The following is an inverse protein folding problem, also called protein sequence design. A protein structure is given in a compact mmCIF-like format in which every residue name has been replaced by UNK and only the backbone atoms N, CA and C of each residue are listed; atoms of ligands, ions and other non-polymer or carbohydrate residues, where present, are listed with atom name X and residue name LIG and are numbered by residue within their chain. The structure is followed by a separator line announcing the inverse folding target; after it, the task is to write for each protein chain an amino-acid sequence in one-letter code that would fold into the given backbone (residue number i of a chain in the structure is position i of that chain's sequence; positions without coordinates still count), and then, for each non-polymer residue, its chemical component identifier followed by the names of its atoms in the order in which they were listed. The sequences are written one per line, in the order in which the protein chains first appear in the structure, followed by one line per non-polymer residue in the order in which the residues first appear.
data_IF_501170659827
#
_entry.id   IF_501170659827
#
_cell.length_a   1.000
_cell.length_b   1.000
_cell.length_c   1.000
_cell.angle_alpha   90.00
_cell.angle_beta   90.00
_cell.angle_gamma   90.00
#
_symmetry.space_group_name_H-M   'P 1'
#
loop_
_entity.id
_entity.type
_entity.pdbx_description
1 polymer ?
#
# COMPACT_ATOMS: atom_id res chain seq x y z
N UNK A 1 -7.65 46.95 -35.86
CA UNK A 1 -6.48 46.90 -34.61
C UNK A 1 -7.42 45.76 -33.62
N UNK A 2 -7.05 44.24 -33.92
CA UNK A 2 -8.32 43.33 -32.90
C UNK A 2 -7.35 44.03 -31.66
N UNK A 3 -8.39 43.84 -30.35
CA UNK A 3 -8.11 44.02 -29.13
C UNK A 3 -7.82 42.75 -29.29
N UNK A 4 -6.55 42.67 -27.92
CA UNK A 4 -6.14 41.68 -27.37
C UNK A 4 -6.99 40.67 -26.95
N UNK A 5 -6.80 39.48 -27.12
CA UNK A 5 -7.89 38.40 -26.33
C UNK A 5 -7.28 38.93 -24.83
N UNK A 6 -8.53 38.85 -24.04
CA UNK A 6 -8.11 38.81 -22.66
C UNK A 6 -8.55 38.08 -21.77
N UNK A 7 -7.15 36.82 -21.22
CA UNK A 7 -7.70 35.78 -20.45
C UNK A 7 -8.45 36.34 -19.09
N UNK A 8 -9.62 35.82 -18.73
CA UNK A 8 -10.04 35.85 -17.41
C UNK A 8 -8.66 35.55 -16.17
N UNK A 9 -9.28 36.26 -15.23
CA UNK A 9 -8.08 36.17 -13.97
C UNK A 9 -8.10 34.54 -13.36
N UNK A 10 -9.58 34.03 -13.06
CA UNK A 10 -9.88 32.50 -12.60
C UNK A 10 -9.12 31.87 -13.56
N UNK A 11 -9.07 31.87 -14.80
CA UNK A 11 -8.64 30.76 -16.05
C UNK A 11 -7.32 30.47 -15.79
N UNK A 12 -6.39 31.54 -15.98
CA UNK A 12 -5.21 32.00 -15.64
C UNK A 12 -4.60 31.43 -14.58
N UNK A 13 -5.32 31.60 -13.41
CA UNK A 13 -4.88 31.10 -12.20
C UNK A 13 -4.96 29.16 -12.03
N UNK A 14 -6.32 29.35 -12.82
CA UNK A 14 -6.33 28.09 -12.66
C UNK A 14 -5.26 27.24 -13.51
N UNK A 15 -5.01 27.66 -14.73
CA UNK A 15 -4.08 26.93 -15.68
C UNK A 15 -2.30 27.42 -15.03
N UNK A 16 -1.91 27.85 -13.76
CA UNK A 16 -1.05 27.63 -12.97
C UNK A 16 -1.06 27.55 -12.16
N UNK A 17 -2.15 26.89 -11.47
CA UNK A 17 -2.37 25.87 -10.44
C UNK A 17 -2.00 24.57 -10.89
N UNK A 18 -3.01 24.15 -12.16
CA UNK A 18 -2.40 22.80 -12.17
C UNK A 18 -1.16 22.49 -12.63
N UNK A 19 -0.50 23.46 -12.95
CA UNK A 19 1.32 23.31 -13.91
C UNK A 19 1.78 23.14 -11.76
N UNK A 20 1.44 23.75 -10.89
CA UNK A 20 2.41 23.65 -9.57
C UNK A 20 1.59 22.41 -8.91
N UNK A 21 0.20 22.18 -8.99
CA UNK A 21 0.06 20.78 -8.52
C UNK A 21 0.39 19.61 -9.18
N UNK A 22 1.11 20.07 -10.40
CA UNK A 22 1.83 18.64 -10.32
C UNK A 22 2.89 18.40 -9.56
N UNK A 23 4.14 19.74 -9.72
CA UNK A 23 4.82 19.78 -9.24
C UNK A 23 5.02 19.34 -7.65
N UNK A 24 3.88 19.54 -7.08
CA UNK A 24 3.98 18.75 -5.87
C UNK A 24 3.35 18.07 -5.55
N UNK A 25 2.61 16.90 -6.53
CA UNK A 25 2.11 15.63 -6.71
C UNK A 25 4.01 14.91 -6.75
N UNK A 26 4.35 15.53 -7.37
CA UNK A 26 5.94 14.65 -8.47
C UNK A 26 6.78 14.64 -7.25
N UNK A 27 7.04 15.87 -6.75
CA UNK A 27 8.01 15.50 -5.06
C UNK A 27 7.34 14.45 -3.67
N UNK A 28 5.85 15.05 -3.72
CA UNK A 28 5.45 14.09 -2.74
C UNK A 28 5.64 12.72 -2.92
N UNK A 29 5.40 12.19 -4.24
CA UNK A 29 5.66 10.68 -4.65
C UNK A 29 6.88 10.26 -4.78
N UNK A 30 7.59 11.49 -5.67
CA UNK A 30 9.58 10.76 -5.56
C UNK A 30 9.68 10.90 -3.60
N UNK A 31 9.38 11.24 -3.10
CA UNK A 31 9.77 11.61 -1.08
C UNK A 31 8.73 10.12 -0.97
N UNK A 32 8.24 9.53 -1.02
CA UNK A 32 7.37 8.48 -0.40
C UNK A 32 8.53 7.11 -0.69
N UNK A 33 8.87 7.05 -2.48
CA UNK A 33 9.21 5.89 -3.40
C UNK A 33 10.86 6.30 -2.32
N UNK A 34 11.65 7.33 -2.10
CA UNK A 34 13.15 7.34 -1.69
C UNK A 34 12.48 6.89 -0.19
N UNK A 35 11.82 6.82 0.74
CA UNK A 35 11.40 6.48 1.86
C UNK A 35 11.01 4.61 1.66
N UNK A 36 10.48 4.60 0.91
CA UNK A 36 10.26 3.00 0.42
C UNK A 36 10.81 1.90 0.54
N UNK A 37 11.54 2.42 -0.44
CA UNK A 37 13.19 2.15 -1.38
C UNK A 37 13.94 2.15 -0.26
N UNK A 38 14.31 3.09 1.11
CA UNK A 38 15.19 2.78 2.02
C UNK A 38 15.17 2.21 3.30
N UNK A 39 13.51 2.05 3.16
CA UNK A 39 13.14 1.43 4.38
C UNK A 39 13.01 0.09 4.20
N UNK A 40 13.42 -0.62 2.66
CA UNK A 40 13.42 -1.74 2.62
C UNK A 40 15.31 -1.99 2.52
N UNK A 41 15.82 -0.97 2.26
CA UNK A 41 17.62 -1.16 3.08
C UNK A 41 17.55 -1.40 4.21
N UNK A 42 16.51 -1.02 4.69
CA UNK A 42 16.91 -0.48 6.25
C UNK A 42 17.29 0.61 6.78
N UNK A 43 17.76 1.50 5.85
CA UNK A 43 18.18 3.06 6.17
C UNK A 43 17.03 4.22 7.04
N UNK A 44 17.23 5.10 7.77
CA UNK A 44 15.85 5.76 8.65
C UNK A 44 15.27 6.69 7.45
N UNK A 45 14.32 7.25 7.64
CA UNK A 45 13.06 7.60 7.07
C UNK A 45 13.25 9.11 6.70
N UNK A 46 14.90 9.47 7.94
CA UNK A 46 15.09 11.04 7.94
C UNK A 46 16.54 11.40 7.43
N UNK A 47 16.63 11.78 6.34
CA UNK A 47 17.71 12.28 5.94
C UNK A 47 18.83 13.18 6.44
N UNK A 48 18.52 13.81 7.54
CA UNK A 48 18.80 14.71 8.36
C UNK A 48 19.90 14.01 9.31
N UNK A 49 19.73 12.83 9.37
CA UNK A 49 20.75 12.03 10.12
C UNK A 49 21.97 11.59 9.61
N UNK A 50 22.00 11.57 8.42
CA UNK A 50 22.73 10.86 7.65
C UNK A 50 23.87 11.87 7.46
N UNK A 51 24.05 13.13 7.56
CA UNK A 51 25.13 14.20 7.99
C UNK A 51 26.42 14.04 8.85
N UNK A 52 25.51 13.93 10.14
CA UNK A 52 26.49 14.75 11.21
C UNK A 52 27.66 13.77 11.94
N UNK A 53 27.78 12.51 10.96
CA UNK A 53 28.84 11.29 11.57
C UNK A 53 28.44 10.13 10.12
N UNK A 54 28.83 10.52 8.85
CA UNK A 54 28.65 9.07 7.60
C UNK A 54 29.12 8.06 8.30
N UNK A 55 30.71 7.96 8.99
CA UNK A 55 31.56 6.70 9.44
C UNK A 55 30.55 6.46 10.55
N UNK A 56 30.47 7.24 11.61
CA UNK A 56 29.60 6.68 12.78
C UNK A 56 28.62 6.48 12.47
N UNK A 57 28.21 6.96 12.45
CA UNK A 57 26.16 6.34 11.41
C UNK A 57 26.22 5.39 10.49
N UNK A 58 26.79 5.40 8.98
CA UNK A 58 26.90 3.93 8.28
C UNK A 58 27.71 3.00 9.59
N UNK A 59 28.48 2.92 10.23
CA UNK A 59 28.78 1.72 11.09
C UNK A 59 27.67 1.61 12.15
N UNK A 60 27.31 1.79 12.64
CA UNK A 60 26.07 2.44 13.58
C UNK A 60 24.90 1.98 13.06
N UNK A 61 24.44 2.92 12.11
CA UNK A 61 23.50 2.48 11.08
C UNK A 61 23.49 1.16 10.57
N UNK A 62 24.64 1.00 9.87
CA UNK A 62 24.78 -0.62 9.26
C UNK A 62 24.80 -2.01 10.53
N UNK A 63 25.23 -1.66 11.74
CA UNK A 63 25.57 -2.34 12.93
C UNK A 63 23.84 -2.95 13.44
N UNK A 64 23.47 -1.09 13.37
CA UNK A 64 21.87 -1.19 14.06
C UNK A 64 20.65 -2.00 13.38
N UNK A 65 20.84 -1.63 11.92
CA UNK A 65 20.39 -1.94 10.70
C UNK A 65 20.46 -3.94 10.77
N UNK A 66 21.45 -4.29 11.35
CA UNK A 66 22.26 -5.67 11.34
C UNK A 66 21.70 -6.54 12.08
N UNK A 67 21.36 -5.74 13.23
CA UNK A 67 21.33 -5.92 14.44
C UNK A 67 19.41 -5.82 14.88
N UNK A 68 19.13 -5.11 14.27
CA UNK A 68 17.35 -4.73 14.21
C UNK A 68 16.70 -5.31 12.81
N UNK A 69 16.98 -5.51 12.05
CA UNK A 69 17.03 -6.18 10.98
C UNK A 69 17.18 -7.50 11.23
N UNK A 70 18.10 -8.83 12.36
CA UNK A 70 17.90 -9.74 12.65
C UNK A 70 16.84 -9.98 14.31
N UNK A 71 16.65 -9.07 14.73
CA UNK A 71 16.04 -8.79 15.77
C UNK A 71 14.52 -8.87 15.77
N UNK A 72 14.10 -8.18 14.40
CA UNK A 72 12.91 -7.93 13.15
C UNK A 72 12.40 -8.80 12.69
N UNK A 73 13.23 -9.78 12.47
CA UNK A 73 12.87 -11.13 11.40
C UNK A 73 13.05 -12.44 12.48
N UNK A 74 13.35 -12.20 13.41
CA UNK A 74 13.74 -13.09 14.70
C UNK A 74 12.56 -13.32 15.65
N UNK A 75 11.80 -11.55 15.75
CA UNK A 75 10.63 -11.27 16.64
C UNK A 75 9.22 -11.35 15.84
N UNK A 76 9.60 -11.58 14.95
CA UNK A 76 8.54 -11.74 13.66
C UNK A 76 8.46 -13.71 13.96
N UNK A 77 9.25 -14.12 13.19
CA UNK A 77 9.53 -15.58 13.16
C UNK A 77 9.11 -15.78 15.00
N UNK A 78 9.12 -15.46 15.92
CA UNK A 78 8.76 -15.73 17.05
C UNK A 78 7.24 -15.24 17.60
N UNK A 79 7.01 -14.52 17.36
CA UNK A 79 5.35 -13.58 16.92
C UNK A 79 4.51 -14.71 16.09
N UNK A 80 5.31 -14.70 15.21
CA UNK A 80 4.17 -16.04 13.77
C UNK A 80 3.85 -17.24 14.91
N UNK A 81 5.04 -18.10 15.05
CA UNK A 81 5.45 -19.08 15.91
C UNK A 81 4.13 -19.47 17.47
N UNK A 82 4.09 -18.24 17.89
CA UNK A 82 3.24 -18.22 19.11
C UNK A 82 1.85 -17.93 18.29
N UNK A 83 1.12 -17.59 17.53
CA UNK A 83 0.10 -17.16 16.99
C UNK A 83 0.01 -18.44 16.07
N UNK A 84 0.20 -19.36 16.23
CA UNK A 84 0.16 -20.68 15.64
C UNK A 84 1.15 -20.68 14.10
N UNK A 85 1.43 -19.90 13.51
CA UNK A 85 1.97 -19.76 12.27
C UNK A 85 0.67 -19.81 11.22
N UNK A 86 1.61 -19.88 9.87
CA UNK A 86 1.27 -19.67 8.68
C UNK A 86 0.31 -20.63 8.10
N UNK A 87 0.67 -22.16 8.84
CA UNK A 87 -0.44 -23.16 8.62
C UNK A 87 -2.06 -22.64 8.85
N UNK A 88 -1.86 -22.53 10.60
CA UNK A 88 -2.97 -21.86 10.85
C UNK A 88 -4.31 -20.53 10.35
N UNK A 89 -3.31 -19.90 9.62
CA UNK A 89 -3.26 -18.36 8.96
C UNK A 89 -3.89 -18.98 7.52
N UNK A 90 -3.85 -19.82 6.83
CA UNK A 90 -3.76 -20.65 5.46
C UNK A 90 -4.81 -21.06 5.76
N UNK A 91 -5.49 -21.90 7.11
CA UNK A 91 -6.78 -22.97 7.59
C UNK A 91 -7.92 -21.43 7.75
N UNK A 92 -7.32 -20.28 8.42
CA UNK A 92 -8.69 -19.52 8.78
C UNK A 92 -9.16 -18.66 7.75
N UNK A 93 -8.29 -18.29 6.97
CA UNK A 93 -8.41 -17.35 5.34
C UNK A 93 -9.41 -18.72 4.52
N UNK A 94 -9.25 -19.67 4.67
CA UNK A 94 -10.01 -20.99 4.22
C UNK A 94 -11.20 -21.00 4.51
N UNK A 95 -11.42 -20.75 5.67
CA UNK A 95 -12.83 -21.34 6.56
C UNK A 95 -13.54 -19.99 6.41
N UNK A 96 -12.95 -18.50 6.51
CA UNK A 96 -13.77 -17.53 5.90
C UNK A 96 -14.15 -17.35 4.58
N UNK A 97 -13.48 -18.22 3.58
CA UNK A 97 -13.47 -18.17 2.03
C UNK A 97 -14.72 -19.17 2.31
N UNK A 98 -15.07 -20.45 2.90
CA UNK A 98 -16.40 -21.27 2.71
C UNK A 98 -16.96 -20.53 3.37
N UNK A 99 -17.25 -20.04 4.43
CA UNK A 99 -18.18 -19.30 5.38
C UNK A 99 -18.77 -18.11 4.05
N UNK A 100 -18.15 -17.42 3.50
CA UNK A 100 -18.63 -16.20 2.58
C UNK A 100 -19.60 -16.78 1.29
N UNK A 101 -18.63 -17.93 0.98
CA UNK A 101 -19.43 -19.13 -0.17
C UNK A 101 -21.33 -19.72 0.82
N UNK A 102 -21.10 -19.92 1.83
CA UNK A 102 -22.13 -20.22 1.95
C UNK A 102 -23.28 -18.97 2.07
N UNK A 103 -23.08 -17.87 2.83
CA UNK A 103 -23.39 -16.70 3.17
C UNK A 103 -23.92 -15.93 1.64
N UNK A 104 -23.15 -16.18 0.56
CA UNK A 104 -23.44 -15.86 -1.06
C UNK A 104 -24.97 -16.80 -1.61
N UNK A 105 -24.92 -18.27 -1.27
CA UNK A 105 -25.85 -19.76 -1.36
C UNK A 105 -27.52 -18.84 -0.83
N UNK A 106 -27.56 -18.92 0.44
CA UNK A 106 -28.39 -18.26 1.73
C UNK A 106 -28.95 -16.47 1.23
N UNK A 107 -27.61 -15.71 0.48
CA UNK A 107 -28.06 -14.72 -0.48
C UNK A 107 -28.83 -15.04 -1.34
N UNK A 108 -28.48 -15.52 -1.94
CA UNK A 108 -29.09 -16.01 -3.43
C UNK A 108 -30.33 -16.75 -3.38
N UNK A 109 -30.88 -17.53 -2.49
CA UNK A 109 -32.02 -18.20 -1.66
C UNK A 109 -33.06 -16.95 -1.15
N UNK A 110 -32.58 -15.90 -0.81
CA UNK A 110 -32.85 -14.78 -0.13
C UNK A 110 -33.45 -14.21 -1.19
N UNK A 111 -32.82 -13.21 -2.24
CA UNK A 111 -33.23 -12.78 -3.27
C UNK A 111 -34.16 -13.48 -4.67
N UNK A 112 -34.01 -14.77 -4.83
CA UNK A 112 -35.01 -15.50 -5.03
C UNK A 112 -36.32 -15.29 -4.42
N UNK A 113 -36.42 -15.52 -3.43
CA UNK A 113 -37.47 -15.83 -2.84
C UNK A 113 -38.15 -14.09 -2.83
N UNK A 114 -37.62 -12.90 -2.64
CA UNK A 114 -37.93 -11.96 -2.58
C UNK A 114 -38.58 -11.29 -4.07
N UNK A 115 -37.54 -11.75 -5.29
CA UNK A 115 -38.46 -11.49 -6.43
C UNK A 115 -39.62 -12.21 -6.76
N UNK A 116 -39.93 -13.78 -5.93
CA UNK A 116 -41.28 -14.05 -6.30
C UNK A 116 -42.06 -13.47 -5.43
N UNK A 117 -41.72 -13.04 -4.63
CA UNK A 117 -42.77 -12.45 -3.26
C UNK A 117 -43.25 -10.63 -3.76
N UNK A 118 -41.83 -10.05 -5.06
CA UNK A 118 -42.48 -8.64 -4.63
C UNK A 118 -43.58 -7.98 -5.06
N UNK A 119 -44.32 -8.82 -5.69
CA UNK A 119 -45.92 -8.06 -6.59
C UNK A 119 -47.06 -7.95 -5.33
N UNK A 120 -46.63 -8.82 -3.98
CA UNK A 120 -47.49 -9.42 -2.31
C UNK A 120 -47.31 -8.89 -1.57
N UNK A 121 -45.96 -7.68 -1.64
CA UNK A 121 -45.68 -6.70 -0.63
C UNK A 121 -46.06 -5.37 -0.74
N UNK A 122 -46.10 -5.07 0.46
CA UNK A 122 -47.22 -3.52 0.32
C UNK A 122 -46.00 -2.05 0.03
N UNK A 123 -45.93 -1.14 -0.38
CA UNK A 123 -45.00 -0.18 -0.60
C UNK A 123 -44.17 -0.32 0.27
N UNK A 124 -44.34 0.19 1.68
CA UNK A 124 -43.65 0.53 2.90
C UNK A 124 -42.33 -0.90 3.07
N UNK A 125 -43.33 -2.41 2.83
CA UNK A 125 -41.91 -3.56 2.89
C UNK A 125 -41.17 -3.27 1.90
N UNK A 126 -41.87 -2.97 0.79
CA UNK A 126 -40.91 -3.07 -0.69
C UNK A 126 -39.95 -2.12 -0.80
N UNK A 127 -40.36 -1.09 0.00
CA UNK A 127 -38.75 0.01 0.16
C UNK A 127 -37.99 -0.73 1.39
N UNK A 128 -38.22 -1.09 2.41
CA UNK A 128 -37.62 -1.70 3.40
C UNK A 128 -36.52 -3.31 3.06
N UNK A 129 -37.36 -3.82 2.15
CA UNK A 129 -36.78 -4.94 1.65
C UNK A 129 -35.39 -4.53 0.49
N UNK A 130 -35.36 -3.48 -0.48
CA UNK A 130 -34.55 -3.17 -0.87
C UNK A 130 -33.47 -2.02 -0.59
N UNK A 131 -33.84 -1.80 0.51
CA UNK A 131 -32.63 -1.13 1.50
C UNK A 131 -31.85 -2.09 1.92
N UNK A 132 -32.70 -2.92 2.62
CA UNK A 132 -32.13 -4.02 3.41
C UNK A 132 -30.97 -5.21 2.38
N UNK A 133 -31.48 -5.84 1.08
CA UNK A 133 -31.15 -6.09 -0.04
C UNK A 133 -29.45 -5.20 -0.61
N UNK A 134 -30.11 -4.16 -0.97
CA UNK A 134 -28.73 -3.02 -1.64
C UNK A 134 -27.51 -3.18 -0.21
N UNK A 135 -27.55 -3.10 1.01
CA UNK A 135 -27.24 -3.20 2.47
C UNK A 135 -26.52 -4.47 2.07
N UNK A 136 -27.11 -5.65 2.07
CA UNK A 136 -26.29 -6.91 2.15
C UNK A 136 -25.51 -6.66 0.61
N UNK A 137 -25.84 -6.59 -0.14
CA UNK A 137 -25.20 -6.93 -1.73
C UNK A 137 -24.25 -5.71 -1.53
N UNK A 138 -24.05 -4.55 -0.94
CA UNK A 138 -22.67 -3.40 -0.81
C UNK A 138 -21.79 -3.87 0.11
N UNK A 139 -22.72 -4.72 1.61
CA UNK A 139 -21.44 -5.76 2.25
C UNK A 139 -20.87 -7.13 1.66
N UNK A 140 -21.23 -7.75 0.68
CA UNK A 140 -20.82 -8.75 0.43
C UNK A 140 -20.30 -8.65 -1.00
N UNK A 141 -19.96 -7.42 -1.72
CA UNK A 141 -18.83 -7.13 -2.53
C UNK A 141 -17.82 -6.11 -1.92
N UNK A 142 -17.94 -5.78 -0.32
CA UNK A 142 -16.75 -4.91 0.18
C UNK A 142 -16.06 -6.29 0.57
N UNK A 143 -16.77 -7.57 1.18
CA UNK A 143 -15.95 -8.45 2.06
C UNK A 143 -15.35 -9.09 0.93
N UNK A 144 -15.81 -9.81 -0.22
CA UNK A 144 -15.69 -10.34 -1.25
C UNK A 144 -13.58 -9.48 -2.00
N UNK A 145 -13.95 -8.16 -1.85
CA UNK A 145 -12.92 -7.41 -2.21
C UNK A 145 -11.77 -7.40 -0.76
N UNK A 146 -11.58 -7.17 0.38
CA UNK A 146 -11.17 -7.50 1.01
C UNK A 146 -10.51 -9.10 1.49
N UNK A 147 -11.52 -9.92 1.40
CA UNK A 147 -11.07 -11.67 0.91
C UNK A 147 -10.22 -11.68 -0.23
N UNK A 148 -10.04 -10.73 -1.02
CA UNK A 148 -8.99 -11.01 -2.82
C UNK A 148 -7.96 -10.42 -2.14
N UNK A 149 -7.90 -9.06 -1.44
CA UNK A 149 -6.90 -8.63 -0.79
C UNK A 149 -6.23 -9.39 -0.09
N UNK A 150 -7.03 -10.17 0.56
CA UNK A 150 -6.30 -11.13 2.10
C UNK A 150 -5.21 -12.25 1.20
N UNK A 151 -6.12 -12.73 0.35
CA UNK A 151 -5.62 -14.23 0.02
C UNK A 151 -4.30 -13.94 -1.16
N UNK A 152 -4.61 -12.78 -1.92
CA UNK A 152 -3.65 -12.43 -2.57
C UNK A 152 -2.21 -11.82 -1.74
N UNK A 153 -2.26 -11.07 -0.61
CA UNK A 153 -0.78 -11.22 0.25
C UNK A 153 -0.76 -12.25 0.71
N UNK A 154 -1.36 -12.55 1.26
CA UNK A 154 -1.23 -14.21 1.91
C UNK A 154 0.21 -15.31 0.75
N UNK A 155 -0.64 -15.53 -0.71
CA UNK A 155 0.28 -16.34 -1.79
C UNK A 155 1.48 -15.23 -1.56
N UNK A 156 1.75 -13.97 -1.41
CA UNK A 156 2.87 -12.98 -1.84
C UNK A 156 3.65 -13.54 -1.03
N UNK A 157 3.51 -13.59 0.02
CA UNK A 157 4.28 -13.92 1.43
C UNK A 157 4.21 -14.73 2.17
N UNK A 158 3.68 -15.80 1.61
CA UNK A 158 3.76 -17.38 1.99
C UNK A 158 5.11 -18.04 1.82
N UNK A 159 5.42 -17.81 1.11
CA UNK A 159 7.42 -18.58 1.21
C UNK A 159 8.04 -17.87 2.17
N UNK A 160 8.08 -16.51 2.64
CA UNK A 160 8.65 -15.04 3.49
C UNK A 160 8.36 -15.82 4.79
N UNK A 161 6.86 -16.46 5.32
CA UNK A 161 6.04 -16.72 6.56
C UNK A 161 6.59 -18.41 6.81
N UNK A 162 7.19 -18.73 5.81
CA UNK A 162 7.29 -20.66 5.74
C UNK A 162 8.81 -20.67 6.31
N UNK A 163 9.62 -19.54 5.84
CA UNK A 163 10.84 -18.99 5.94
C UNK A 163 10.75 -18.97 8.00
N UNK A 164 10.51 -17.80 8.22
CA UNK A 164 9.91 -17.52 9.28
C UNK A 164 9.83 -18.01 10.46
N UNK A 165 8.65 -19.00 10.35
CA UNK A 165 7.93 -20.31 10.57
C UNK A 165 9.05 -20.90 11.51
N UNK A 166 10.59 -21.53 10.62
CA UNK A 166 11.45 -22.42 11.25
C UNK A 166 12.53 -22.22 12.35
N UNK A 167 12.78 -22.92 12.67
CA UNK A 167 14.02 -22.98 14.59
C UNK A 167 14.69 -21.51 14.14
N UNK A 168 15.08 -20.87 14.78
CA UNK A 168 15.73 -19.55 14.88
C UNK A 168 17.19 -20.03 14.43
N UNK A 169 17.69 -21.01 14.51
CA UNK A 169 19.24 -21.38 13.50
C UNK A 169 18.94 -21.00 12.28
N UNK A 170 18.22 -21.64 11.87
CA UNK A 170 17.72 -21.94 10.44
C UNK A 170 17.25 -20.41 9.66
N UNK A 171 16.42 -19.91 10.17
CA UNK A 171 16.14 -18.19 10.22
C UNK A 171 17.54 -17.32 10.08
N UNK A 172 18.18 -18.01 10.87
CA UNK A 172 19.70 -17.34 11.41
C UNK A 172 20.56 -17.50 9.99
N UNK A 173 19.81 -18.68 9.03
CA UNK A 173 21.20 -18.57 7.68
C UNK A 173 20.53 -17.98 7.01
N UNK A 174 19.69 -17.26 6.75
CA UNK A 174 19.21 -15.83 6.19
C UNK A 174 19.84 -14.60 6.73
N UNK A 175 20.22 -14.58 7.50
CA UNK A 175 21.09 -13.36 8.18
C UNK A 175 22.31 -13.39 8.85
N UNK A 176 23.07 -14.70 8.32
CA UNK A 176 24.21 -14.94 8.47
C UNK A 176 25.45 -14.25 8.03
N UNK A 177 25.01 -13.89 6.67
CA UNK A 177 25.82 -13.57 5.93
C UNK A 177 25.76 -11.64 6.43
N UNK A 178 25.35 -11.27 7.13
CA UNK A 178 25.15 -10.11 7.91
C UNK A 178 26.08 -9.91 8.74
N UNK A 179 26.88 -11.39 9.60
CA UNK A 179 27.84 -11.21 10.32
C UNK A 179 29.00 -11.51 9.26
N UNK A 180 29.43 -11.37 7.63
CA UNK A 180 30.04 -11.41 7.64
C UNK A 180 30.27 -11.35 6.03
N UNK A 181 30.29 -9.88 5.50
CA UNK A 181 30.73 -9.07 4.17
C UNK A 181 32.05 -9.32 3.70
N UNK A 182 32.35 -9.98 2.41
CA UNK A 182 33.32 -9.85 1.68
C UNK A 182 33.40 -8.42 1.73
N UNK A 183 34.79 -8.16 2.34
CA UNK A 183 34.97 -6.48 2.60
C UNK A 183 34.30 -5.55 2.77
N UNK A 184 33.96 -5.33 3.82
CA UNK A 184 33.13 -4.53 4.22
C UNK A 184 33.51 -2.74 4.57
N UNK A 185 35.05 -2.72 3.94
CA UNK A 185 35.16 -1.49 4.17
C UNK A 185 35.02 -1.18 2.14
N UNK A 186 34.86 -1.85 1.36
CA UNK A 186 34.74 -1.46 -0.05
C UNK A 186 33.24 -1.43 -0.37
N UNK A 187 32.36 -2.08 -0.05
CA UNK A 187 30.72 -1.77 0.01
C UNK A 187 30.39 -0.28 0.96
N UNK A 188 30.69 -0.19 1.72
CA UNK A 188 30.51 0.71 2.60
C UNK A 188 31.42 2.07 1.91
N UNK A 189 32.26 2.28 1.32
CA UNK A 189 32.89 3.10 0.54
C UNK A 189 32.50 3.30 -0.71
N UNK A 190 31.61 2.23 -1.51
CA UNK A 190 30.92 2.42 -2.90
C UNK A 190 29.41 2.91 -2.19
N UNK A 191 29.17 2.05 -1.19
CA UNK A 191 27.16 3.16 -0.59
C UNK A 191 27.54 4.26 0.03
N UNK A 192 28.85 4.63 0.20
CA UNK A 192 28.50 6.15 1.13
C UNK A 192 28.87 7.03 -0.04
N UNK A 193 29.34 6.99 -1.38
CA UNK A 193 29.40 8.11 -2.35
C UNK A 193 27.68 8.35 -3.05
N UNK A 194 26.68 6.85 -3.46
CA UNK A 194 25.74 6.62 -3.87
C UNK A 194 24.62 7.52 -2.95
N UNK A 195 24.75 7.50 -0.99
CA UNK A 195 24.04 8.16 -0.33
C UNK A 195 24.36 9.69 -0.06
N UNK A 196 25.34 9.90 -0.26
CA UNK A 196 25.99 11.31 -0.39
C UNK A 196 25.20 12.13 -1.80
N UNK A 197 24.87 11.21 -2.61
CA UNK A 197 24.52 11.78 -4.13
C UNK A 197 22.95 12.09 -3.89
N UNK A 198 22.96 10.76 -3.29
CA UNK A 198 21.10 10.97 -2.91
C UNK A 198 20.22 12.08 -2.22
N UNK A 199 21.31 12.35 -1.04
CA UNK A 199 20.66 13.50 -0.65
C UNK A 199 21.00 15.12 -1.23
N UNK A 200 22.28 14.94 -2.06
CA UNK A 200 22.33 15.92 -2.99
C UNK A 200 21.27 15.90 -3.92
N UNK A 201 20.35 15.15 -4.48
CA UNK A 201 19.58 14.66 -5.30
C UNK A 201 18.26 15.42 -4.67
N UNK A 202 18.13 15.30 -3.26
CA UNK A 202 17.06 15.36 -2.57
C UNK A 202 16.67 16.98 -2.39
N UNK A 203 18.12 17.71 -1.68
CA UNK A 203 18.47 18.78 -1.79
C UNK A 203 17.76 19.62 -2.90
N UNK A 204 18.42 19.68 -3.98
CA UNK A 204 18.30 19.85 -5.44
C UNK A 204 16.50 20.11 -5.69
N UNK A 205 16.09 18.66 -5.10
CA UNK A 205 14.34 18.52 -5.18
C UNK A 205 13.92 19.98 -4.54
N UNK A 206 14.37 19.56 -3.23
CA UNK A 206 13.70 20.77 -2.37
C UNK A 206 14.35 22.14 -2.42
N UNK A 207 15.02 22.72 -3.13
CA UNK A 207 14.92 23.94 -3.73
C UNK A 207 14.17 24.45 -4.91
N UNK A 208 14.35 23.50 -6.08
CA UNK A 208 13.33 22.91 -6.86
C UNK A 208 11.34 23.56 -6.43
N UNK A 209 11.26 22.63 -5.67
CA UNK A 209 9.76 22.83 -4.67
C UNK A 209 10.05 24.29 -4.78
N UNK A 210 10.84 24.83 -3.14
CA UNK A 210 10.63 26.35 -3.04
C UNK A 210 10.38 27.37 -3.71
N UNK A 211 11.10 27.13 -4.83
CA UNK A 211 11.23 28.14 -5.93
C UNK A 211 9.89 27.69 -7.03
N UNK A 212 9.24 26.69 -7.26
CA UNK A 212 8.55 26.70 -7.67
C UNK A 212 7.25 27.45 -6.91
N UNK A 213 7.05 27.36 -5.69
CA UNK A 213 6.11 27.31 -4.90
C UNK A 213 5.93 29.54 -4.90
N UNK A 214 7.34 29.59 -4.92
CA UNK A 214 7.70 31.35 -4.78
C UNK A 214 7.19 32.39 -6.11
N UNK A 215 7.71 31.15 -7.29
CA UNK A 215 6.85 30.97 -8.95
C UNK A 215 5.49 31.77 -9.13
N UNK A 216 4.97 30.63 -8.02
CA UNK A 216 3.30 30.76 -8.35
C UNK A 216 2.84 32.23 -7.44
N UNK A 217 3.02 32.25 -6.48
CA UNK A 217 3.01 33.38 -5.71
C UNK A 217 3.24 34.39 -6.36
N UNK A 218 4.28 34.80 -6.54
CA UNK A 218 4.80 36.48 -7.42
C UNK A 218 4.28 35.87 -8.88
N UNK A 219 3.99 35.03 -9.86
CA UNK A 219 2.96 35.07 -10.99
C UNK A 219 1.73 35.31 -10.90
N UNK A 220 1.06 34.45 -10.09
CA UNK A 220 -0.18 34.87 -9.41
C UNK A 220 -0.47 36.11 -9.31
N UNK A 221 0.44 37.28 -8.26
CA UNK A 221 0.02 38.79 -7.36
C UNK A 221 0.27 39.52 -8.48
N UNK A 222 1.17 38.79 -10.34
CA UNK A 222 1.51 39.77 -11.36
C UNK A 222 0.47 39.97 -11.98
N UNK A 223 -0.83 38.70 -12.29
CA UNK A 223 -1.87 38.90 -12.96
C UNK A 223 -2.95 39.82 -12.04
N UNK A 224 -2.75 40.67 -10.88
CA UNK A 224 -3.59 41.54 -10.26
C UNK A 224 -3.66 42.80 -10.95
N UNK A 225 -2.27 42.90 -11.15
CA UNK A 225 -1.53 44.74 -11.64
C UNK A 225 -1.68 44.78 -13.17
N UNK A 226 -1.99 43.76 -13.98
CA UNK A 226 -1.75 43.95 -15.37
C UNK A 226 -3.11 42.76 -16.01
N UNK A 227 -3.43 43.16 -17.25
CA UNK A 227 -3.81 42.66 -18.41
C UNK A 227 -3.29 41.40 -18.96
N UNK A 228 -4.26 39.92 -18.53
CA UNK A 228 -3.43 39.05 -18.86
C UNK A 228 -4.10 38.61 -20.35
N UNK A 229 -2.71 38.29 -21.36
CA UNK A 229 -2.61 38.16 -22.22
C UNK A 229 -2.71 36.22 -22.16
N UNK A 230 -3.17 35.80 -23.50
CA UNK A 230 -2.72 34.11 -23.23
C UNK A 230 -1.17 34.18 -23.33
N UNK A 231 -0.43 34.83 -24.83
CA UNK A 231 0.83 34.70 -24.63
C UNK A 231 1.82 34.40 -23.10
N UNK A 232 1.10 35.53 -22.32
CA UNK A 232 1.32 35.97 -21.07
C UNK A 232 1.40 34.18 -20.02
N UNK A 233 0.18 34.38 -20.04
CA UNK A 233 -0.32 32.36 -19.66
C UNK A 233 0.73 31.44 -19.97
N UNK A 234 0.83 31.36 -21.55
CA UNK A 234 1.46 30.13 -21.99
C UNK A 234 3.36 30.16 -21.87
N UNK A 235 3.01 31.69 -21.86
CA UNK A 235 5.03 31.73 -21.17
C UNK A 235 4.89 31.05 -19.70
N UNK A 236 4.20 31.46 -18.94
CA UNK A 236 4.09 31.06 -17.14
C UNK A 236 4.42 29.54 -16.98
N UNK A 237 3.30 29.43 -17.30
CA UNK A 237 2.91 27.74 -18.19
C UNK A 237 4.18 26.97 -18.26
N UNK A 238 4.64 27.03 -19.18
CA UNK A 238 5.95 26.75 -19.90
C UNK A 238 6.84 26.98 -19.13
N UNK A 239 6.81 28.10 -17.93
CA UNK A 239 8.39 27.24 -16.75
C UNK A 239 8.02 26.43 -15.72
N UNK A 240 6.53 25.99 -15.56
CA UNK A 240 6.28 25.39 -14.77
C UNK A 240 6.24 23.80 -15.10
N UNK A 241 6.81 23.68 -16.88
CA UNK A 241 6.90 22.76 -17.53
C UNK A 241 8.49 22.34 -17.16
N UNK A 242 9.29 23.53 -17.56
CA UNK A 242 10.70 23.49 -17.46
C UNK A 242 11.18 23.01 -15.69
N UNK A 243 9.85 23.44 -14.72
CA UNK A 243 10.04 23.29 -13.28
C UNK A 243 9.91 21.21 -13.09
N UNK A 244 9.03 21.45 -14.26
CA UNK A 244 8.42 19.25 -13.66
C UNK A 244 9.33 18.80 -14.71
N UNK A 245 10.43 18.90 -15.72
CA UNK A 245 11.02 18.39 -16.27
C UNK A 245 12.61 17.69 -15.28
N UNK A 246 12.77 19.29 -14.20
CA UNK A 246 13.73 18.92 -13.63
C UNK A 246 13.63 18.39 -12.54
N UNK A 247 12.50 18.07 -11.93
CA UNK A 247 12.45 17.24 -10.68
C UNK A 247 12.08 15.23 -11.93
N UNK A 248 11.78 15.45 -12.90
CA UNK A 248 11.66 14.31 -13.61
C UNK A 248 13.25 13.73 -13.65
N UNK A 249 13.97 14.87 -14.09
CA UNK A 249 15.28 14.36 -13.85
C UNK A 249 16.28 13.89 -12.38
N UNK A 250 15.80 14.85 -11.56
CA UNK A 250 15.81 13.91 -10.17
C UNK A 250 15.23 12.79 -9.77
N UNK A 251 14.29 12.54 -10.28
CA UNK A 251 13.61 11.45 -10.19
C UNK A 251 14.31 10.00 -11.27
N UNK A 252 15.01 10.30 -12.29
CA UNK A 252 15.97 9.64 -12.96
C UNK A 252 16.77 8.90 -11.80
N UNK A 253 17.47 10.13 -11.34
CA UNK A 253 18.78 10.25 -11.00
C UNK A 253 18.58 9.39 -9.65
N UNK A 254 17.60 9.45 -8.94
CA UNK A 254 16.83 9.24 -7.75
C UNK A 254 16.25 7.16 -7.71
N UNK A 255 16.26 6.58 -9.11
CA UNK A 255 16.30 5.46 -9.42
C UNK A 255 17.20 4.71 -9.62
N UNK A 256 18.09 5.24 -10.58
CA UNK A 256 19.10 4.88 -10.81
C UNK A 256 19.88 4.97 -9.53
N UNK A 257 20.10 5.95 -8.36
CA UNK A 257 21.31 5.71 -7.22
C UNK A 257 20.74 4.31 -6.53
N UNK A 258 19.16 4.00 -5.99
CA UNK A 258 18.45 3.38 -5.67
C UNK A 258 18.73 1.99 -6.53
N UNK A 259 18.59 1.85 -7.57
CA UNK A 259 19.08 0.26 -8.15
C UNK A 259 20.18 0.08 -7.74
N UNK A 260 21.84 0.67 -7.67
CA UNK A 260 23.25 0.56 -7.65
C UNK A 260 23.37 0.10 -6.33
N UNK A 261 22.81 1.32 -5.09
CA UNK A 261 22.22 0.80 -3.77
C UNK A 261 21.81 -0.93 -3.19
N UNK A 262 20.65 -0.66 -4.46
CA UNK A 262 20.24 -2.64 -4.20
C UNK A 262 21.07 -3.42 -4.69
N UNK A 263 21.55 -3.36 -5.47
CA UNK A 263 22.73 -4.32 -6.13
C UNK A 263 23.96 -4.39 -5.18
N UNK A 264 24.19 -3.40 -4.41
CA UNK A 264 25.55 -3.66 -3.74
C UNK A 264 25.09 -3.99 -2.22
N UNK A 265 23.60 -4.29 -1.60
CA UNK A 265 22.78 -4.65 -0.62
C UNK A 265 22.74 -6.19 -1.26
N UNK A 266 22.35 -6.36 -2.65
CA UNK A 266 21.83 -7.56 -3.02
C UNK A 266 22.97 -8.78 -3.58
N UNK A 267 23.64 -8.25 -4.01
CA UNK A 267 25.11 -9.33 -4.19
C UNK A 267 26.14 -9.99 -3.29
N UNK A 268 25.60 -9.40 -2.03
CA UNK A 268 25.88 -10.13 -0.54
C UNK A 268 24.50 -11.20 -0.54
N UNK A 269 23.59 -11.61 -1.36
CA UNK A 269 22.36 -12.70 -1.05
C UNK A 269 22.20 -13.86 -1.72
N UNK A 270 23.12 -14.29 -1.71
CA UNK A 270 23.36 -15.98 -2.48
C UNK A 270 22.28 -16.38 -1.26
N UNK A 271 21.15 -16.92 -1.81
CA UNK A 271 20.74 -17.61 -0.95
C UNK A 271 21.07 -19.38 -0.30
N UNK A 272 20.85 -19.82 0.94
CA UNK A 272 21.36 -20.65 1.12
C UNK A 272 20.77 -22.15 0.18
N UNK A 273 21.80 -23.13 0.18
CA UNK A 273 21.35 -24.20 -1.08
C UNK A 273 20.41 -25.00 -0.92
N UNK A 274 19.98 -25.02 0.50
CA UNK A 274 18.88 -25.63 0.79
C UNK A 274 18.06 -25.36 2.07
N UNK A 275 17.27 -25.62 2.21
CA UNK A 275 16.28 -25.60 3.89
C UNK A 275 15.27 -26.76 3.65
N UNK A 276 15.22 -27.47 4.60
CA UNK A 276 13.91 -28.27 4.75
C UNK A 276 12.47 -27.58 4.88
N UNK A 277 11.42 -27.95 3.81
CA UNK A 277 10.30 -27.79 3.62
C UNK A 277 9.89 -25.94 2.86
N UNK A 278 11.07 -26.06 2.34
CA UNK A 278 11.10 -24.69 0.98
C UNK A 278 11.44 -25.51 -0.12
N UNK A 279 10.80 -24.76 -0.89
CA UNK A 279 11.01 -25.08 -2.60
C UNK A 279 12.45 -25.02 -2.87
N UNK A 280 13.23 -26.14 -3.53
CA UNK A 280 14.68 -25.97 -3.97
C UNK A 280 14.47 -24.35 -5.01
N UNK A 281 15.74 -23.25 -4.49
CA UNK A 281 15.73 -22.10 -5.83
C UNK A 281 14.73 -20.83 -5.01
N UNK A 282 14.18 -21.47 -3.71
CA UNK A 282 13.12 -20.11 -3.81
C UNK A 282 14.30 -19.03 -3.09
N UNK A 283 14.46 -17.76 -3.57
CA UNK A 283 15.05 -16.45 -3.20
C UNK A 283 13.92 -15.92 -2.41
N UNK A 284 14.49 -15.44 -1.27
CA UNK A 284 13.47 -14.27 -0.38
C UNK A 284 14.49 -13.32 -0.25
N UNK A 285 14.34 -12.09 -0.04
CA UNK A 285 14.84 -10.90 0.00
C UNK A 285 14.78 -11.05 1.37
N UNK A 286 15.63 -10.04 2.14
CA UNK A 286 16.02 -10.02 4.02
C UNK A 286 14.28 -9.03 3.68
N UNK A 287 14.39 -8.02 2.83
CA UNK A 287 13.27 -6.96 3.19
C UNK A 287 12.02 -7.31 3.05
N UNK A 288 11.88 -8.59 2.64
CA UNK A 288 11.12 -9.37 2.17
C UNK A 288 10.03 -10.29 3.99
N UNK A 289 11.37 -10.58 4.13
CA UNK A 289 11.43 -11.56 5.59
C UNK A 289 11.38 -10.76 6.75
N UNK A 290 11.65 -8.95 6.81
CA UNK A 290 10.95 -8.10 7.66
C UNK A 290 9.80 -7.73 7.67
N UNK A 291 9.34 -7.46 6.47
CA UNK A 291 7.94 -6.81 6.44
C UNK A 291 6.94 -7.86 6.48
N UNK A 292 7.31 -9.20 6.65
CA UNK A 292 6.61 -9.90 7.21
C UNK A 292 5.58 -10.20 7.69
N UNK A 293 6.17 -10.01 8.96
CA UNK A 293 5.80 -9.71 10.02
C UNK A 293 4.43 -8.85 10.28
N UNK A 294 4.49 -7.69 9.95
CA UNK A 294 3.62 -6.71 9.37
C UNK A 294 2.60 -7.31 9.11
N UNK A 295 3.12 -7.70 7.66
CA UNK A 295 1.77 -8.11 6.53
C UNK A 295 1.03 -9.68 7.52
N UNK A 296 1.44 -10.69 7.75
CA UNK A 296 0.94 -11.17 8.71
C UNK A 296 0.47 -11.21 10.17
N UNK A 297 0.61 -9.74 10.66
CA UNK A 297 -0.31 -9.08 11.46
C UNK A 297 -1.79 -8.37 10.80
N UNK A 298 -1.70 -7.72 10.06
CA UNK A 298 -2.46 -7.64 9.15
C UNK A 298 -3.16 -8.04 8.25
N UNK A 299 -2.86 -9.49 7.69
CA UNK A 299 -3.85 -10.64 7.45
C UNK A 299 -4.26 -11.33 8.72
N UNK A 300 -3.91 -11.07 10.08
CA UNK A 300 -5.29 -12.33 10.99
C UNK A 300 -6.04 -11.41 11.10
N UNK A 301 -5.41 -9.49 11.94
CA UNK A 301 -6.38 -8.96 11.42
C UNK A 301 -7.86 -8.78 11.05
N UNK A 302 -7.39 -8.38 9.15
CA UNK A 302 -8.35 -8.69 8.33
C UNK A 302 -8.91 -9.90 8.46
N UNK A 303 -8.81 -11.26 8.53
CA UNK A 303 -9.75 -12.18 9.11
C UNK A 303 -10.43 -12.49 9.92
N UNK A 304 -10.17 -12.12 11.23
CA UNK A 304 -11.16 -11.50 11.98
C UNK A 304 -12.09 -10.91 11.84
N UNK A 305 -11.63 -9.56 11.53
CA UNK A 305 -13.05 -8.62 11.14
C UNK A 305 -13.85 -9.32 9.78
N UNK A 306 -13.03 -9.96 8.73
CA UNK A 306 -14.37 -10.77 8.09
C UNK A 306 -14.79 -11.98 8.78
N UNK A 307 -14.42 -12.59 9.69
CA UNK A 307 -15.45 -13.52 10.64
C UNK A 307 -16.67 -12.88 11.41
N UNK A 308 -16.44 -11.98 11.42
CA UNK A 308 -17.52 -10.94 12.15
C UNK A 308 -18.64 -10.52 11.44
N UNK A 309 -18.02 -9.66 10.26
CA UNK A 309 -18.65 -9.55 9.08
C UNK A 309 -19.36 -10.70 8.90
N UNK A 310 -19.12 -11.54 8.59
CA UNK A 310 -19.52 -12.83 7.75
C UNK A 310 -21.29 -13.39 9.25
N UNK A 311 -20.50 -13.57 10.19
CA UNK A 311 -21.37 -13.82 11.02
C UNK A 311 -22.66 -12.94 11.62
N UNK A 312 -22.55 -11.70 11.21
CA UNK A 312 -22.98 -10.60 10.99
C UNK A 312 -24.44 -10.85 9.93
N UNK A 313 -23.40 -10.80 8.96
CA UNK A 313 -24.35 -10.92 7.20
C UNK A 313 -25.20 -12.29 7.46
N UNK A 314 -24.54 -13.04 7.67
CA UNK A 314 -25.54 -14.58 7.83
C UNK A 314 -26.62 -13.99 8.85
N UNK A 315 -26.76 -13.98 9.85
CA UNK A 315 -28.06 -13.83 11.15
C UNK A 315 -28.43 -12.76 10.04
N UNK A 316 -28.38 -11.75 9.43
CA UNK A 316 -29.08 -10.13 9.01
C UNK A 316 -29.82 -10.89 7.71
N UNK A 317 -29.41 -12.43 6.87
CA UNK A 317 -29.67 -12.51 5.55
C UNK A 317 -30.88 -13.68 6.08
N UNK A 318 -30.34 -14.60 7.53
CA UNK A 318 -31.28 -15.71 7.70
C UNK A 318 -32.85 -15.27 8.73
N UNK A 319 -32.43 -13.87 8.91
CA UNK A 319 -33.83 -13.48 9.54
C UNK A 319 -34.92 -12.88 8.93
N UNK A 320 -33.95 -11.92 7.81
CA UNK A 320 -34.81 -11.42 6.51
C UNK A 320 -35.74 -12.67 5.47
N UNK A 321 -34.94 -13.56 5.66
CA UNK A 321 -35.13 -14.68 4.89
C UNK A 321 -36.42 -15.22 5.25
N UNK A 322 -36.05 -15.54 6.91
CA UNK A 322 -37.30 -16.41 7.84
C UNK A 322 -38.49 -15.45 7.79
N UNK A 323 -38.59 -14.16 8.50
CA UNK A 323 -39.44 -13.00 7.97
C UNK A 323 -40.22 -13.20 7.03
N UNK A 324 -39.74 -13.14 5.74
CA UNK A 324 -40.27 -13.46 4.15
C UNK A 324 -40.93 -14.35 3.97
N UNK A 325 -40.35 -15.78 4.68
CA UNK A 325 -40.68 -17.23 4.22
C UNK A 325 -42.49 -17.06 5.56
N UNK A 326 -42.16 -16.58 6.39
CA UNK A 326 -43.29 -16.96 7.54
C UNK A 326 -44.30 -16.24 7.05
N UNK A 327 -44.36 -14.58 6.55
CA UNK A 327 -45.57 -14.19 5.52
C UNK A 327 -46.31 -14.44 4.73
N UNK A 328 -45.46 -15.57 3.88
CA UNK A 328 -46.18 -16.41 2.74
C UNK A 328 -46.76 -17.32 3.57
N UNK A 329 -46.67 -17.90 4.59
CA UNK A 329 -47.48 -18.98 5.16
C UNK A 329 -48.67 -18.56 5.66
N UNK A 330 -48.39 -17.60 6.36
CA UNK A 330 -49.55 -17.07 6.79
C UNK A 330 -50.54 -16.57 5.60
N UNK A 331 -50.08 -15.39 4.25
CA UNK A 331 -51.21 -15.46 3.71
C UNK A 331 -51.62 -16.28 2.86
N UNK A 332 -51.05 -17.79 2.86
CA UNK A 332 -51.75 -18.67 2.34
C UNK A 332 -52.63 -19.26 3.35
N UNK A 333 -52.46 -19.33 4.32
CA UNK A 333 -53.65 -19.92 5.43
C UNK A 333 -55.36 -18.63 5.64
N UNK A 334 -55.07 -17.19 5.56
CA UNK A 334 -55.68 -16.75 5.13
C UNK A 334 -56.45 -17.12 3.49
N UNK A 335 -55.94 -17.05 2.59
CA UNK A 335 -56.52 -17.15 1.55
C UNK A 335 -57.66 -18.74 1.61
N UNK A 336 -57.18 -19.19 2.05
CA UNK A 336 -57.86 -21.19 2.57
C UNK A 336 -58.96 -20.85 3.34
N UNK A 337 -59.12 -19.96 4.36
CA UNK A 337 -60.34 -19.88 5.13
C UNK A 337 -61.39 -18.90 4.60
#
# INVERSE_FOLDING_TARGET
MSSPDIVPLIDAVAALSRGRDAVDVLCAELTLDLRQSLRALGLSADSSQWHDDVRHSMKILNREYRRDVKADVIDNGRKMRRTKGANELVLRVLDVARKFAASETQYSEFKTLYDAQRGRLVSAELFQYNDVLKTVENAMVAFKEQLTITRQRLASYLPAFRILEQPQRDVRAFTWRLDAPVSQRENIRAARSLLVRLVEVQGERGEIELRSGAMFVATSASFMDAPITPELVAAQVSKFEEIAAAIENCKTAQVEILAQLKEYFDDAGASPSSLAGIVPDTTVEVSTLRDAGACYSEILAAVELLHEINDSLELTISRVTSRLKHRVTVNKVVLAM
#
